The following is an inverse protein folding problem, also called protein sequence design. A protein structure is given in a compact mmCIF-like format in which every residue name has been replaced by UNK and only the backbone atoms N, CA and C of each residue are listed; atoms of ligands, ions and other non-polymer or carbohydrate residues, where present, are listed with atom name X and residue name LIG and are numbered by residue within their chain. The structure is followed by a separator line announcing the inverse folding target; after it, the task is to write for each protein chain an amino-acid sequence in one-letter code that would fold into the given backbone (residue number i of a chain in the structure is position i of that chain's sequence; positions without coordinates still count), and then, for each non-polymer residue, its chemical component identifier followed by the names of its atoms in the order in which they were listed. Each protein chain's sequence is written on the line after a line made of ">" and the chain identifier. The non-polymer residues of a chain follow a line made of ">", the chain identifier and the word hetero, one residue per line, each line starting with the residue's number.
data_IF_149173920248
#
_entry.id   IF_149173920248
#
_cell.length_a   1.000
_cell.length_b   1.000
_cell.length_c   1.000
_cell.angle_alpha   90.00
_cell.angle_beta   90.00
_cell.angle_gamma   90.00
#
_symmetry.space_group_name_H-M   'P 1'
#
loop_
_entity.id
_entity.type
_entity.pdbx_description
1 polymer ?
#
# COMPACT_ATOMS: atom_id res chain seq x y z
N UNK A 1 -12.36 -13.07 -16.22
CA UNK A 1 -12.22 -11.85 -15.12
C UNK A 1 -11.54 -12.29 -13.59
N UNK A 2 -10.37 -11.93 -12.84
CA UNK A 2 -9.67 -12.26 -11.85
C UNK A 2 -10.35 -12.34 -10.80
N UNK A 3 -10.50 -13.00 -10.16
CA UNK A 3 -10.98 -12.78 -8.39
C UNK A 3 -10.20 -12.07 -7.37
N UNK A 4 -9.37 -12.42 -7.40
CA UNK A 4 -8.42 -11.64 -6.86
C UNK A 4 -8.13 -9.96 -6.78
N UNK A 5 -8.25 -9.34 -8.38
CA UNK A 5 -8.25 -8.51 -9.06
C UNK A 5 -9.64 -7.94 -8.61
N UNK A 6 -10.27 -8.43 -8.76
CA UNK A 6 -12.04 -7.85 -8.80
C UNK A 6 -12.33 -7.94 -7.10
N UNK A 7 -11.96 -8.70 -6.20
CA UNK A 7 -11.86 -8.46 -4.76
C UNK A 7 -11.65 -7.11 -4.30
N UNK A 8 -10.17 -6.99 -4.47
CA UNK A 8 -9.19 -5.59 -4.42
C UNK A 8 -9.52 -4.51 -5.09
N UNK A 9 -10.04 -4.34 -5.90
CA UNK A 9 -11.02 -3.54 -6.69
C UNK A 9 -12.14 -3.09 -6.00
N UNK A 10 -12.50 -4.00 -5.50
CA UNK A 10 -14.41 -3.81 -4.72
C UNK A 10 -14.14 -3.45 -3.42
N UNK A 11 -14.70 -2.23 -2.82
CA UNK A 11 -14.36 -2.05 -1.53
C UNK A 11 -13.30 -1.94 -1.00
N UNK A 12 -12.94 -1.56 0.33
CA UNK A 12 -11.48 -1.34 0.88
C UNK A 12 -11.40 -2.23 1.76
N UNK A 13 -9.89 -2.97 2.24
CA UNK A 13 -9.51 -3.87 2.66
C UNK A 13 -8.04 -3.69 3.78
N UNK A 14 -8.40 -4.59 4.64
CA UNK A 14 -6.82 -4.12 5.49
C UNK A 14 -5.80 -4.05 5.41
N UNK A 15 -4.87 -3.36 5.33
CA UNK A 15 -3.09 -3.50 4.90
C UNK A 15 -2.39 -3.31 5.88
N UNK A 16 -0.93 -3.94 5.78
CA UNK A 16 -0.12 -3.34 6.73
C UNK A 16 1.36 -3.32 5.45
N UNK A 17 2.55 -2.35 5.93
CA UNK A 17 3.61 -2.00 4.98
C UNK A 17 4.45 -3.51 5.35
N UNK A 18 4.92 -4.24 4.92
CA UNK A 18 5.46 -5.64 4.67
C UNK A 18 7.12 -5.23 4.64
N UNK A 19 8.10 -6.01 5.36
CA UNK A 19 9.55 -5.99 5.70
C UNK A 19 10.13 -4.65 6.18
N UNK A 20 9.33 -4.03 7.20
CA UNK A 20 9.51 -2.80 7.72
C UNK A 20 9.40 -3.11 9.30
N UNK A 21 8.96 -4.35 10.01
CA UNK A 21 8.96 -4.69 11.31
C UNK A 21 8.17 -3.53 12.12
N UNK A 22 7.48 -3.11 11.88
CA UNK A 22 6.83 -2.64 12.63
C UNK A 22 7.56 -1.25 12.63
N UNK A 23 8.50 -0.79 11.72
CA UNK A 23 9.52 0.77 11.89
C UNK A 23 8.83 1.34 11.25
N UNK A 24 8.58 2.53 11.54
CA UNK A 24 8.48 3.88 10.99
C UNK A 24 9.92 4.47 10.30
N UNK A 25 10.73 4.39 11.03
CA UNK A 25 11.64 4.62 9.84
C UNK A 25 11.91 3.79 8.60
N UNK A 26 12.12 2.26 8.68
CA UNK A 26 12.07 1.38 7.61
C UNK A 26 11.14 1.82 6.63
N UNK A 27 9.97 2.49 7.29
CA UNK A 27 9.17 2.75 6.46
C UNK A 27 9.46 3.50 5.60
N UNK A 28 9.46 4.69 6.12
CA UNK A 28 10.47 5.87 4.84
C UNK A 28 11.73 6.10 4.58
N UNK A 29 12.39 5.06 4.81
CA UNK A 29 13.79 4.67 4.01
C UNK A 29 12.79 3.71 2.41
N UNK A 30 12.11 2.98 2.86
CA UNK A 30 11.30 2.36 1.52
C UNK A 30 10.81 3.40 0.42
N UNK A 31 10.24 3.97 1.22
CA UNK A 31 9.25 5.39 0.52
C UNK A 31 10.52 6.53 -0.04
N UNK A 32 11.67 6.84 0.42
CA UNK A 32 12.79 7.28 -0.23
C UNK A 32 13.16 6.69 -1.47
N UNK A 33 13.10 5.09 -1.37
CA UNK A 33 13.57 4.41 -2.53
C UNK A 33 12.38 4.22 -3.48
N UNK A 34 11.53 5.15 -3.24
CA UNK A 34 10.29 4.76 -4.43
C UNK A 34 9.54 3.51 -4.80
N UNK A 35 9.52 2.55 -3.55
CA UNK A 35 9.20 0.93 -3.55
C UNK A 35 8.76 0.51 -2.24
N UNK A 36 7.37 0.01 -2.41
CA UNK A 36 7.02 -0.35 -1.09
C UNK A 36 6.51 -2.16 -1.16
N UNK A 37 6.18 -2.71 -0.07
CA UNK A 37 5.70 -3.61 -0.22
C UNK A 37 4.17 -3.71 0.43
N UNK A 38 3.09 -4.02 0.06
CA UNK A 38 1.98 -3.90 0.99
C UNK A 38 1.09 -4.93 1.04
N UNK A 39 0.51 -5.45 1.66
CA UNK A 39 0.25 -7.02 2.22
C UNK A 39 -1.61 -6.23 2.49
N UNK A 40 -1.93 -6.92 1.88
CA UNK A 40 -3.74 -7.37 1.85
C UNK A 40 -3.72 -8.27 2.57
N UNK A 41 -4.28 -8.46 4.05
CA UNK A 41 -4.23 -9.40 5.00
C UNK A 41 -5.34 -10.21 5.20
N UNK A 42 -6.78 -9.65 5.09
CA UNK A 42 -8.00 -10.45 5.01
C UNK A 42 -7.91 -11.59 3.39
N UNK A 43 -6.71 -11.21 2.68
CA UNK A 43 -6.98 -12.35 1.56
C UNK A 43 -6.51 -14.16 2.15
N UNK A 44 -6.91 -15.04 1.32
CA UNK A 44 -6.16 -16.37 1.83
C UNK A 44 -4.81 -16.10 1.29
N UNK A 45 -3.98 -16.38 2.35
CA UNK A 45 -2.91 -16.33 2.79
C UNK A 45 -2.23 -14.99 2.77
N UNK A 46 -2.72 -14.21 2.55
CA UNK A 46 -2.38 -12.53 2.20
C UNK A 46 -1.57 -12.26 1.21
N UNK A 47 -2.36 -11.33 0.60
CA UNK A 47 -1.24 -10.93 -1.12
C UNK A 47 -0.71 -9.86 -0.49
N UNK A 48 0.76 -9.95 -0.37
CA UNK A 48 1.92 -9.01 -0.90
C UNK A 48 2.16 -8.19 -1.91
N UNK A 49 1.83 -7.14 -2.50
CA UNK A 49 2.02 -6.53 -3.64
C UNK A 49 3.36 -5.42 -3.07
N UNK A 50 4.07 -5.58 -4.40
CA UNK A 50 5.30 -4.58 -4.76
C UNK A 50 4.74 -3.18 -5.48
N UNK A 51 4.73 -2.37 -5.18
CA UNK A 51 3.85 -0.80 -5.32
C UNK A 51 5.55 -0.06 -5.87
N UNK A 52 5.82 0.48 -6.42
CA UNK A 52 6.37 1.37 -7.53
C UNK A 52 5.81 2.37 -7.10
N UNK A 53 6.22 3.21 -5.97
CA UNK A 53 5.65 4.66 -5.84
C UNK A 53 5.76 5.79 -6.74
N UNK A 54 4.54 6.61 -6.84
CA UNK A 54 4.29 7.89 -7.88
C UNK A 54 4.26 9.42 -7.78
N UNK A 55 4.20 10.36 -7.98
CA UNK A 55 3.49 11.68 -7.35
C UNK A 55 2.41 11.72 -6.78
N UNK A 56 1.22 10.92 -6.65
CA UNK A 56 0.17 10.52 -6.44
C UNK A 56 0.57 10.45 -4.48
N UNK A 57 1.62 10.20 -4.37
CA UNK A 57 1.83 9.57 -3.10
C UNK A 57 1.44 10.81 -2.33
N UNK A 58 1.46 10.71 -0.62
CA UNK A 58 1.19 11.86 -0.03
C UNK A 58 1.70 11.75 1.37
N UNK A 59 2.51 12.59 1.78
CA UNK A 59 3.34 12.03 3.47
C UNK A 59 3.03 14.16 3.63
N UNK A 60 2.22 14.28 3.62
CA UNK A 60 1.92 15.87 4.32
C UNK A 60 1.36 15.52 5.85
N UNK A 61 1.18 14.73 5.79
CA UNK A 61 0.48 14.25 7.24
C UNK A 61 0.61 13.33 8.19
N UNK A 62 1.78 12.93 7.85
CA UNK A 62 2.97 11.94 8.39
C UNK A 62 3.76 12.78 9.07
N UNK A 63 3.82 12.50 10.50
CA UNK A 63 5.52 13.07 11.31
C UNK A 63 6.15 11.48 12.07
N UNK A 64 7.26 11.07 11.09
CA UNK A 64 8.09 10.14 10.92
C UNK A 64 8.74 10.34 12.08
N UNK A 65 9.04 11.45 12.85
CA UNK A 65 10.00 11.70 14.01
C UNK A 65 9.38 11.17 15.59
N UNK A 66 7.72 11.75 15.01
CA UNK A 66 6.92 11.33 16.20
C UNK A 66 5.96 9.61 16.16
N UNK A 67 6.41 9.05 15.17
CA UNK A 67 5.33 7.89 14.66
C UNK A 67 3.79 8.16 14.68
N UNK A 68 3.54 9.33 14.21
CA UNK A 68 1.69 9.94 14.38
C UNK A 68 1.47 10.79 12.74
N UNK A 69 0.24 10.18 12.65
CA UNK A 69 -0.45 10.72 10.98
C UNK A 69 -0.47 9.69 10.37
N UNK A 70 -1.06 9.70 8.78
CA UNK A 70 -1.02 8.75 8.25
C UNK A 70 -0.08 9.10 6.50
N UNK A 71 0.34 7.72 6.21
CA UNK A 71 0.76 8.11 4.96
C UNK A 71 -0.17 7.74 3.68
N UNK A 72 -0.42 8.15 2.78
CA UNK A 72 -0.91 8.00 1.71
C UNK A 72 0.37 7.16 0.58
N UNK A 73 -0.10 5.82 0.64
CA UNK A 73 1.07 5.58 -0.61
C UNK A 73 0.05 5.24 -1.93
N UNK A 74 1.15 6.10 -3.11
CA UNK A 74 -0.01 5.22 -4.26
C UNK A 74 1.11 5.05 -5.27
N UNK A 75 0.70 4.33 -6.47
CA UNK A 75 1.59 4.03 -7.28
C UNK A 75 0.85 2.39 -8.43
N UNK A 76 1.55 2.14 -9.47
CA UNK A 76 1.01 1.29 -10.17
C UNK A 76 1.49 -0.15 -10.47
N UNK A 77 1.15 -1.08 -10.47
CA UNK A 77 1.81 -2.67 -10.77
C UNK A 77 0.92 -3.24 -11.47
N UNK A 78 1.49 -4.31 -12.03
CA UNK A 78 0.57 -5.37 -13.02
C UNK A 78 0.51 -6.59 -11.82
N UNK A 79 -1.15 -7.03 -11.23
CA UNK A 79 -1.22 -8.28 -11.17
C UNK A 79 -2.23 -9.07 -11.90
N UNK A 80 -1.69 -10.65 -11.74
CA UNK A 80 -2.70 -11.60 -12.56
C UNK A 80 -2.65 -10.95 -13.86
N UNK A 81 -1.91 -10.38 -14.87
CA UNK A 81 -1.83 -9.64 -16.10
C UNK A 81 -2.67 -8.26 -16.13
N UNK A 82 -3.14 -8.14 -14.97
CA UNK A 82 -3.59 -7.27 -15.10
C UNK A 82 -3.11 -5.52 -14.46
N UNK A 83 -2.86 -4.43 -15.22
CA UNK A 83 -2.52 -3.10 -15.02
C UNK A 83 -3.34 -2.58 -13.76
N UNK A 84 -2.73 -2.22 -12.54
CA UNK A 84 -3.48 -1.59 -11.31
C UNK A 84 -3.05 -0.63 -10.88
N UNK A 85 -3.51 0.37 -10.02
CA UNK A 85 -2.89 1.35 -8.74
C UNK A 85 -3.74 0.46 -7.82
N UNK A 86 -2.67 0.47 -6.79
CA UNK A 86 -2.26 0.34 -5.30
C UNK A 86 -2.52 1.29 -4.84
N UNK A 87 -3.96 1.56 -3.77
CA UNK A 87 -3.79 3.20 -2.98
C UNK A 87 -3.93 2.18 -1.71
N UNK A 88 -3.17 2.91 -0.50
CA UNK A 88 -3.41 2.39 0.89
C UNK A 88 -2.97 3.72 1.49
N UNK A 89 -3.68 3.71 2.67
CA UNK A 89 -3.05 4.62 3.91
C UNK A 89 -3.29 3.81 5.07
N UNK A 90 -2.02 4.62 5.69
CA UNK A 90 -0.96 3.68 6.51
C UNK A 90 -0.77 4.39 7.87
N UNK A 91 -1.68 4.49 9.06
CA UNK A 91 -1.06 5.05 10.56
C UNK A 91 -0.13 4.59 10.79
N UNK A 92 0.69 5.46 11.22
CA UNK A 92 2.31 5.31 12.01
C UNK A 92 2.71 5.11 13.35
N UNK A 93 1.38 5.08 14.25
CA UNK A 93 1.58 4.69 15.67
C UNK A 93 0.99 3.34 15.50
N UNK A 94 0.19 2.78 14.53
CA UNK A 94 -0.42 1.05 14.54
C UNK A 94 0.24 0.09 13.11
N UNK A 95 0.82 1.17 12.27
CA UNK A 95 1.77 0.48 11.16
C UNK A 95 0.29 -0.32 10.58
N UNK A 96 -1.06 -0.45 10.42
CA UNK A 96 -1.62 -1.05 9.94
C UNK A 96 -2.52 0.07 9.19
N UNK A 97 -3.44 -0.05 8.06
CA UNK A 97 -3.98 0.40 7.12
C UNK A 97 -5.32 0.35 6.50
N UNK A 98 -5.20 0.51 5.70
CA UNK A 98 -6.94 0.23 4.90
C UNK A 98 -5.91 0.82 3.11
N UNK A 99 -6.28 -0.26 2.28
CA UNK A 99 -6.13 -0.02 0.84
C UNK A 99 -6.77 -0.84 -0.32
N UNK A 100 -6.99 -0.55 -1.18
CA UNK A 100 -7.86 -1.04 -2.49
C UNK A 100 -7.09 -0.64 -3.79
N UNK A 101 -7.28 -2.01 -4.80
CA UNK A 101 -6.75 -1.60 -6.28
C UNK A 101 -8.05 -0.85 -6.94
N UNK A 102 -7.29 0.09 -8.14
CA UNK A 102 -8.16 0.14 -9.35
C UNK A 102 -7.93 -0.32 -10.45
N UNK A 103 -8.23 -0.34 -11.20
CA UNK A 103 -8.11 -1.00 -12.80
C UNK A 103 -7.36 0.25 -13.44
N UNK A 104 -6.37 0.21 -14.29
CA UNK A 104 -6.11 1.57 -14.87
C UNK A 104 -6.25 1.16 -16.46
N UNK A 105 -7.26 1.77 -17.31
CA UNK A 105 -7.49 1.78 -18.38
C UNK A 105 -6.05 2.29 -19.12
N UNK A 106 -5.70 0.98 -19.98
CA UNK A 106 -4.61 1.12 -21.67
C UNK A 106 -4.96 1.90 -22.11
#
# INVERSE_FOLDING_TARGET
>A
MDELVEMLTTGTHPVIVSRVDGSVEKLQESISRGYVLVKFTDTRGGTELGVRLDDATNLGAADFEQATGTVHLEGTLTLNYVKVRCIADIDLTTMEGSGHLQKVAL
#
